data_IF_258560917945
#
_entry.id   IF_258560917945
#
_cell.length_a   1.000
_cell.length_b   1.000
_cell.length_c   1.000
_cell.angle_alpha   90.00
_cell.angle_beta   90.00
_cell.angle_gamma   90.00
#
_symmetry.space_group_name_H-M   'P 1'
#
loop_
_entity.id
_entity.type
_entity.pdbx_description
1 polymer ?
#
# COMPACT_ATOMS: atom_id res chain seq x y z
N UNK A 1 -16.54 9.99 -15.41
CA UNK A 1 -16.17 9.72 -14.37
C UNK A 1 -16.19 10.49 -12.83
N UNK A 2 -16.42 12.06 -13.29
CA UNK A 2 -16.99 12.67 -11.96
C UNK A 2 -18.31 12.24 -11.74
N UNK A 3 -19.38 12.86 -12.64
CA UNK A 3 -20.74 12.67 -12.69
C UNK A 3 -21.03 10.55 -12.29
N UNK A 4 -20.44 10.19 -13.07
CA UNK A 4 -20.44 8.66 -12.47
C UNK A 4 -20.19 8.15 -11.08
N UNK A 5 -19.62 8.72 -10.71
CA UNK A 5 -18.94 8.55 -9.14
C UNK A 5 -19.93 8.96 -8.39
N UNK A 6 -20.38 10.59 -8.55
CA UNK A 6 -21.36 11.40 -7.83
C UNK A 6 -22.77 10.70 -8.21
N UNK A 7 -23.07 10.22 -9.32
CA UNK A 7 -24.25 9.45 -9.54
C UNK A 7 -24.44 7.98 -8.85
N UNK A 8 -23.48 7.54 -8.23
CA UNK A 8 -23.37 6.02 -8.00
C UNK A 8 -23.08 6.18 -6.10
N UNK A 9 -22.52 7.29 -5.74
CA UNK A 9 -22.78 7.41 -4.80
C UNK A 9 -24.30 8.44 -4.12
N UNK A 10 -24.83 8.78 -4.60
CA UNK A 10 -26.24 9.71 -4.50
C UNK A 10 -27.54 8.60 -4.74
N UNK A 11 -26.93 7.14 -5.64
CA UNK A 11 -27.65 5.98 -5.82
C UNK A 11 -27.80 5.19 -4.22
N UNK A 12 -26.81 5.56 -3.49
CA UNK A 12 -26.70 4.51 -2.44
C UNK A 12 -27.03 5.78 -1.34
N UNK A 13 -27.64 6.88 -1.41
CA UNK A 13 -28.50 7.80 -0.25
C UNK A 13 -27.70 9.02 0.23
N UNK A 14 -25.95 9.09 -0.49
CA UNK A 14 -25.20 10.22 0.25
C UNK A 14 -25.66 11.84 -0.41
N UNK A 15 -25.72 12.37 0.35
CA UNK A 15 -26.20 13.97 0.48
C UNK A 15 -25.15 14.54 -0.71
N UNK A 16 -25.48 15.07 -1.73
CA UNK A 16 -24.68 15.58 -2.78
C UNK A 16 -23.77 16.86 -1.81
N UNK A 17 -23.95 17.64 -1.08
CA UNK A 17 -23.72 19.00 0.00
C UNK A 17 -23.17 17.73 0.60
N UNK A 18 -22.69 16.74 1.11
CA UNK A 18 -21.53 16.19 1.64
C UNK A 18 -20.19 15.85 1.65
N UNK A 19 -19.99 15.98 0.05
CA UNK A 19 -18.95 15.05 -0.90
C UNK A 19 -19.02 16.21 -1.88
N UNK A 20 -17.78 15.86 -2.50
CA UNK A 20 -17.00 17.05 -3.28
C UNK A 20 -16.21 15.72 -4.32
N UNK A 21 -16.17 15.72 -5.65
CA UNK A 21 -15.76 14.59 -6.29
C UNK A 21 -14.73 15.18 -7.45
N UNK A 22 -13.51 15.09 -7.19
CA UNK A 22 -12.70 16.08 -8.56
C UNK A 22 -11.80 14.82 -9.46
N UNK A 23 -11.39 15.09 -10.01
CA UNK A 23 -10.09 14.25 -10.66
C UNK A 23 -9.28 15.27 -11.06
N UNK A 24 -7.53 14.58 -10.69
CA UNK A 24 -7.03 15.15 -11.10
C UNK A 24 -5.65 14.55 -11.81
N UNK A 25 -5.39 15.58 -12.95
CA UNK A 25 -4.40 14.76 -14.05
C UNK A 25 -2.77 14.96 -13.34
N UNK A 26 -2.23 13.81 -13.84
CA UNK A 26 -0.82 13.73 -13.16
C UNK A 26 0.07 13.57 -14.44
N UNK A 27 1.16 13.97 -14.43
CA UNK A 27 2.27 14.47 -15.67
C UNK A 27 3.55 13.40 -15.82
N UNK A 28 3.59 12.50 -14.23
CA UNK A 28 4.17 11.32 -13.77
C UNK A 28 4.05 10.36 -14.61
N UNK A 29 5.04 9.58 -15.25
CA UNK A 29 4.94 8.93 -16.73
C UNK A 29 4.85 7.47 -15.70
N UNK A 30 5.40 7.00 -14.41
CA UNK A 30 5.03 6.02 -13.88
C UNK A 30 3.73 5.26 -13.38
N UNK A 31 3.20 5.88 -13.01
CA UNK A 31 1.74 6.71 -12.11
C UNK A 31 0.62 6.65 -13.12
N UNK A 32 -0.84 5.96 -13.37
CA UNK A 32 -1.80 6.22 -14.29
C UNK A 32 -2.35 8.23 -14.51
N UNK A 33 -2.98 8.58 -15.22
CA UNK A 33 -2.68 9.63 -15.97
C UNK A 33 -4.03 10.56 -14.67
N UNK A 34 -4.81 9.60 -13.95
CA UNK A 34 -5.61 10.12 -13.39
C UNK A 34 -6.45 9.61 -12.03
N UNK A 35 -6.82 10.73 -11.10
CA UNK A 35 -6.54 10.34 -9.72
C UNK A 35 -8.25 10.48 -8.93
N UNK A 36 -8.92 10.25 -8.91
CA UNK A 36 -10.66 10.54 -8.54
C UNK A 36 -10.19 10.88 -6.57
N UNK A 37 -10.97 11.71 -6.68
CA UNK A 37 -10.78 12.40 -4.96
C UNK A 37 -12.17 12.36 -4.92
N UNK A 38 -12.75 11.60 -3.69
CA UNK A 38 -13.96 11.74 -3.04
C UNK A 38 -14.05 12.73 -2.08
N UNK A 39 -13.59 13.86 -1.78
CA UNK A 39 -14.34 14.56 -0.29
C UNK A 39 -15.25 14.59 -0.06
N UNK A 40 -14.82 14.32 1.75
CA UNK A 40 -16.42 14.14 2.18
C UNK A 40 -16.18 15.40 3.51
N UNK A 41 -17.71 15.73 4.22
CA UNK A 41 -17.80 17.02 5.34
C UNK A 41 -17.22 15.84 6.69
N UNK A 42 -16.52 16.32 7.12
CA UNK A 42 -15.52 15.64 8.31
C UNK A 42 -16.81 16.03 9.62
N UNK A 43 -16.57 15.06 10.65
CA UNK A 43 -18.08 15.25 11.70
C UNK A 43 -16.59 16.18 12.84
N UNK A 44 -15.27 15.60 12.77
CA UNK A 44 -14.53 16.02 13.73
C UNK A 44 -13.32 16.63 13.20
N UNK A 45 -12.45 17.46 13.34
CA UNK A 45 -10.91 17.70 12.85
C UNK A 45 -10.04 17.13 12.97
N UNK A 46 -9.45 16.89 11.75
CA UNK A 46 -8.26 16.40 11.00
C UNK A 46 -6.70 16.30 11.77
N UNK A 47 -5.73 15.36 11.82
CA UNK A 47 -4.34 16.01 11.85
C UNK A 47 -3.69 16.21 10.54
N UNK A 48 -4.22 16.54 9.75
CA UNK A 48 -3.49 17.37 8.57
C UNK A 48 -3.56 16.54 7.93
N UNK A 49 -2.80 15.10 8.53
CA UNK A 49 -1.86 14.18 7.84
C UNK A 49 -2.77 13.05 7.11
N UNK A 50 -4.04 12.50 7.81
CA UNK A 50 -5.31 12.21 6.76
C UNK A 50 -6.33 12.66 6.65
N UNK A 51 -6.37 13.76 4.99
CA UNK A 51 -7.39 14.38 4.75
C UNK A 51 -8.98 13.46 4.84
N UNK A 52 -9.85 14.29 5.04
CA UNK A 52 -11.26 13.59 5.19
C UNK A 52 -11.70 13.36 3.54
N UNK A 53 -10.76 12.72 2.66
CA UNK A 53 -11.16 12.63 1.50
C UNK A 53 -10.87 10.72 1.38
N UNK A 54 -11.85 10.13 -0.01
CA UNK A 54 -11.22 9.41 -0.41
C UNK A 54 -10.24 9.25 -2.06
N UNK A 55 -9.04 8.74 -1.89
CA UNK A 55 -8.56 8.62 -3.22
C UNK A 55 -8.36 7.88 -4.07
N UNK A 56 -9.20 7.61 -4.70
CA UNK A 56 -9.40 6.34 -5.88
C UNK A 56 -8.51 6.20 -6.73
N UNK A 57 -7.34 5.44 -7.21
CA UNK A 57 -7.14 5.10 -8.66
C UNK A 57 -7.37 4.09 -8.86
N UNK A 58 -7.01 4.15 -10.19
CA UNK A 58 -7.70 3.52 -11.34
C UNK A 58 -6.50 3.10 -12.21
N UNK A 59 -6.09 1.98 -12.39
CA UNK A 59 -4.54 1.19 -12.97
C UNK A 59 -4.52 0.57 -13.96
N UNK A 60 -4.40 0.88 -15.32
CA UNK A 60 -4.10 -0.24 -15.88
C UNK A 60 -2.86 -1.13 -16.10
N UNK A 61 -2.16 -0.28 -15.58
CA UNK A 61 -0.37 -1.35 -15.04
C UNK A 61 -0.43 -1.84 -14.20
N UNK A 62 -1.44 -1.92 -13.09
CA UNK A 62 -1.56 -2.71 -12.09
C UNK A 62 -1.96 -4.24 -12.76
N UNK A 63 -1.11 -5.42 -10.95
CA UNK A 63 -1.59 -6.65 -11.92
C UNK A 63 -3.11 -6.24 -11.42
N UNK A 64 -4.04 -7.55 -12.03
CA UNK A 64 -5.63 -7.25 -11.72
C UNK A 64 -5.69 -8.77 -10.66
N UNK A 65 -4.91 -9.86 -11.41
CA UNK A 65 -5.19 -10.72 -10.79
C UNK A 65 -3.59 -11.34 -9.64
N UNK A 66 -3.76 -12.76 -9.06
CA UNK A 66 -4.77 -13.80 -8.29
C UNK A 66 -6.07 -12.27 -7.55
N UNK A 67 -7.11 -12.51 -7.39
CA UNK A 67 -8.04 -12.29 -6.83
C UNK A 67 -8.54 -13.17 -6.07
N UNK A 68 -9.17 -12.66 -5.02
CA UNK A 68 -10.72 -13.30 -3.91
C UNK A 68 -11.31 -12.18 -3.39
N UNK A 69 -12.85 -13.21 -3.72
CA UNK A 69 -14.13 -12.61 -2.53
C UNK A 69 -13.54 -12.34 -1.52
N UNK A 70 -13.70 -11.06 -0.53
CA UNK A 70 -13.81 -11.20 0.89
C UNK A 70 -14.46 -9.96 1.12
N UNK A 71 -15.39 -10.69 2.30
CA UNK A 71 -16.34 -9.66 2.59
C UNK A 71 -15.67 -8.96 3.66
N UNK A 72 -16.26 -7.66 3.52
CA UNK A 72 -15.66 -6.50 4.02
C UNK A 72 -16.87 -5.66 4.80
N UNK A 73 -16.41 -5.14 6.36
CA UNK A 73 -17.49 -4.15 6.94
C UNK A 73 -16.78 -2.74 7.91
N UNK A 74 -17.99 -2.29 8.01
CA UNK A 74 -17.67 -0.65 8.95
C UNK A 74 -16.70 -1.04 9.72
N UNK A 75 -15.48 -0.69 10.27
CA UNK A 75 -14.73 -0.57 11.16
C UNK A 75 -16.12 -0.46 12.67
N UNK A 76 -16.74 1.08 12.60
CA UNK A 76 -17.80 1.33 13.17
C UNK A 76 -18.76 -0.08 13.65
N UNK A 77 -19.70 -0.45 12.88
CA UNK A 77 -20.08 -1.62 13.14
C UNK A 77 -19.81 -3.25 13.46
N UNK A 78 -17.97 -3.19 13.72
CA UNK A 78 -17.76 -3.95 14.06
C UNK A 78 -17.26 -4.30 15.71
N UNK A 79 -17.10 -2.49 15.87
CA UNK A 79 -16.90 -1.93 17.28
C UNK A 79 -17.45 -1.22 18.19
N UNK A 80 -18.63 -0.98 17.76
CA UNK A 80 -19.41 0.01 18.17
C UNK A 80 -20.75 -1.04 18.46
N UNK A 81 -21.87 -0.57 19.25
CA UNK A 81 -23.24 -1.02 19.67
C UNK A 81 -24.24 -1.56 18.53
N UNK A 82 -23.98 -2.78 17.95
CA UNK A 82 -24.97 -2.75 17.09
C UNK A 82 -26.38 -2.50 16.68
N UNK A 83 -27.22 -2.03 17.66
CA UNK A 83 -28.41 -1.57 18.19
C UNK A 83 -28.31 0.52 17.12
N UNK A 84 -27.10 0.94 17.22
CA UNK A 84 -27.50 2.29 16.77
C UNK A 84 -26.43 2.35 15.43
N UNK A 85 -25.37 0.86 14.70
CA UNK A 85 -24.10 0.83 13.90
C UNK A 85 -24.54 -0.31 13.37
N UNK A 86 -25.69 -0.35 12.18
CA UNK A 86 -26.05 -1.77 11.85
C UNK A 86 -25.53 -1.48 10.49
N UNK A 87 -24.52 -2.33 9.85
CA UNK A 87 -24.35 -1.77 8.09
C UNK A 87 -24.47 -3.21 7.74
N UNK A 88 -24.40 -4.41 6.67
CA UNK A 88 -23.64 -5.56 6.14
C UNK A 88 -23.48 -5.48 5.35
N UNK A 89 -22.49 -6.60 5.75
CA UNK A 89 -20.78 -7.10 4.69
C UNK A 89 -21.50 -7.16 3.35
N UNK A 90 -20.48 -6.06 3.10
CA UNK A 90 -20.00 -6.12 1.26
C UNK A 90 -19.00 -7.38 0.87
N UNK A 91 -18.97 -7.94 0.00
CA UNK A 91 -18.56 -8.75 -0.88
C UNK A 91 -17.52 -7.79 -1.92
N UNK A 92 -16.07 -7.57 -1.68
CA UNK A 92 -15.23 -7.48 -2.79
C UNK A 92 -14.54 -8.09 -3.16
N UNK A 93 -13.90 -7.87 -4.43
CA UNK A 93 -12.87 -8.48 -5.36
C UNK A 93 -11.32 -8.00 -4.73
N UNK A 94 -10.65 -8.32 -3.79
CA UNK A 94 -9.13 -8.50 -3.27
C UNK A 94 -8.05 -8.73 -3.74
N UNK A 95 -7.17 -8.27 -4.29
CA UNK A 95 -5.78 -8.94 -4.64
C UNK A 95 -5.25 -9.98 -3.87
N UNK A 96 -4.72 -10.91 -4.34
CA UNK A 96 -4.03 -11.86 -3.14
C UNK A 96 -2.62 -11.36 -2.30
N UNK A 97 -2.85 -11.59 -0.47
CA UNK A 97 -1.79 -10.61 -0.34
C UNK A 97 -1.00 -11.28 -0.17
N UNK A 98 -0.21 -12.38 -0.22
CA UNK A 98 0.80 -13.14 -1.04
C UNK A 98 1.37 -12.18 -2.04
N UNK A 99 1.24 -11.34 -3.03
CA UNK A 99 1.13 -10.42 -4.19
C UNK A 99 1.40 -9.46 -3.71
N UNK A 100 0.61 -8.54 -3.07
CA UNK A 100 0.71 -7.37 -2.13
C UNK A 100 2.29 -7.48 -1.70
N UNK A 101 2.50 -8.35 -0.71
CA UNK A 101 3.73 -9.00 -0.33
C UNK A 101 4.60 -8.67 -1.33
N UNK A 102 4.85 -9.45 -2.23
CA UNK A 102 5.71 -9.71 -2.93
C UNK A 102 6.00 -7.79 -3.54
N UNK A 103 4.90 -7.67 -4.01
CA UNK A 103 5.33 -5.95 -4.92
C UNK A 103 5.66 -4.99 -3.77
N UNK A 104 5.29 -4.87 -2.15
CA UNK A 104 6.27 -4.45 -1.50
C UNK A 104 7.67 -4.39 -1.26
N UNK A 105 8.03 -5.51 -1.66
CA UNK A 105 8.89 -6.29 -1.10
C UNK A 105 10.51 -5.74 -2.44
N UNK A 106 9.28 -5.86 -3.81
CA UNK A 106 10.08 -5.44 -5.16
C UNK A 106 9.87 -3.82 -5.16
N UNK A 107 9.48 -3.08 -4.48
CA UNK A 107 9.53 -1.42 -4.28
C UNK A 107 10.30 -1.28 -3.62
N UNK A 108 10.52 -2.05 -2.41
CA UNK A 108 11.78 -1.55 -1.60
C UNK A 108 12.83 -1.71 -2.19
N UNK A 109 13.15 -3.05 -2.83
CA UNK A 109 14.28 -2.98 -3.65
C UNK A 109 14.69 -1.78 -4.95
N UNK A 110 13.84 -1.73 -5.45
CA UNK A 110 13.75 -0.39 -6.51
C UNK A 110 14.49 0.95 -5.84
N UNK A 111 13.33 1.10 -5.07
CA UNK A 111 13.63 2.13 -4.00
C UNK A 111 15.25 2.37 -3.78
N UNK A 112 15.76 0.96 -2.78
CA UNK A 112 16.99 1.44 -2.62
C UNK A 112 18.50 1.38 -3.47
N UNK A 113 17.67 0.39 -4.64
CA UNK A 113 18.35 0.47 -5.49
C UNK A 113 18.97 2.02 -6.37
N UNK A 114 17.87 3.12 -6.33
CA UNK A 114 18.47 4.32 -6.58
C UNK A 114 19.76 5.11 -5.98
N UNK A 115 20.08 5.88 -6.59
CA UNK A 115 20.81 7.28 -6.19
C UNK A 115 20.52 7.36 -5.08
N UNK A 116 21.15 8.40 -3.40
CA UNK A 116 21.03 8.42 -2.55
C UNK A 116 20.10 9.58 -2.69
N UNK A 117 20.30 10.40 -3.46
CA UNK A 117 19.35 11.93 -4.00
C UNK A 117 18.33 11.53 -4.60
N UNK A 118 17.71 10.65 -5.25
CA UNK A 118 16.29 9.99 -5.70
C UNK A 118 15.63 9.20 -4.56
N UNK A 119 16.15 8.73 -3.66
CA UNK A 119 15.62 8.02 -2.84
C UNK A 119 14.38 9.03 -2.22
N UNK A 120 13.02 8.26 -2.78
CA UNK A 120 11.94 8.74 -2.25
C UNK A 120 11.88 8.82 -0.25
N UNK A 121 11.45 9.69 0.33
CA UNK A 121 11.57 9.28 2.23
C UNK A 121 9.89 9.71 2.39
N UNK A 122 9.22 10.69 1.90
CA UNK A 122 8.05 11.17 2.32
C UNK A 122 6.76 9.75 2.32
N UNK A 123 6.49 9.38 3.11
CA UNK A 123 5.43 8.22 3.53
C UNK A 123 6.13 7.28 2.59
N UNK A 124 7.11 6.92 2.68
CA UNK A 124 7.53 5.20 1.85
C UNK A 124 8.15 4.60 3.46
N UNK A 125 7.98 4.92 4.11
CA UNK A 125 8.40 3.92 5.50
C UNK A 125 6.99 3.32 5.75
N UNK A 126 6.13 3.81 5.53
CA UNK A 126 5.07 2.78 5.82
C UNK A 126 4.88 1.18 5.14
N UNK A 127 5.75 0.97 3.80
CA UNK A 127 6.23 0.15 3.03
C UNK A 127 6.74 -1.09 4.18
N UNK A 128 7.67 -0.77 4.49
CA UNK A 128 8.16 -1.65 5.83
C UNK A 128 7.78 -2.05 6.96
N UNK A 129 6.69 -0.95 7.17
CA UNK A 129 5.77 -1.64 8.66
C UNK A 129 4.71 -2.90 7.83
N UNK A 130 4.11 -2.28 6.49
CA UNK A 130 3.20 -2.93 6.30
C UNK A 130 3.54 -4.54 6.07
N UNK A 131 5.01 -4.70 5.49
CA UNK A 131 5.66 -5.87 5.64
C UNK A 131 6.14 -6.51 6.89
N UNK A 132 6.46 -5.40 7.81
CA UNK A 132 6.39 -6.27 9.41
C UNK A 132 4.72 -6.84 9.75
N UNK A 133 3.96 -5.85 9.61
CA UNK A 133 2.58 -6.46 9.74
C UNK A 133 2.05 -8.13 8.73
N UNK A 134 2.25 -8.20 8.02
CA UNK A 134 2.13 -9.13 7.10
C UNK A 134 3.03 -10.32 7.48
N UNK A 135 4.30 -10.51 7.61
CA UNK A 135 5.19 -11.46 8.01
C UNK A 135 4.49 -12.06 9.53
N UNK A 136 4.08 -11.11 10.08
CA UNK A 136 3.10 -12.04 11.14
C UNK A 136 1.60 -13.09 11.49
N UNK A 137 1.70 -13.07 10.00
CA UNK A 137 0.81 -13.67 9.22
C UNK A 137 1.64 -14.71 8.68
N UNK A 138 0.84 -16.01 8.29
CA UNK A 138 1.06 -16.89 7.26
C UNK A 138 1.47 -16.75 5.66
N UNK A 139 0.88 -15.43 4.97
CA UNK A 139 1.21 -14.89 4.06
C UNK A 139 2.42 -14.90 2.95
N UNK A 140 3.76 -14.19 4.20
CA UNK A 140 4.77 -14.20 3.81
C UNK A 140 5.25 -15.39 3.09
N UNK A 141 5.51 -16.40 4.05
CA UNK A 141 5.66 -17.74 3.70
C UNK A 141 5.30 -18.41 2.43
N UNK A 142 3.80 -18.65 2.40
CA UNK A 142 2.93 -18.50 1.18
C UNK A 142 3.70 -18.33 -0.02
N UNK A 143 3.64 -16.84 0.26
CA UNK A 143 4.29 -16.06 -1.15
C UNK A 143 5.35 -16.37 -1.76
N UNK A 144 6.67 -16.61 -0.36
CA UNK A 144 8.03 -16.85 -0.76
C UNK A 144 7.64 -18.40 -1.15
N UNK A 145 7.24 -19.32 -1.27
CA UNK A 145 7.17 -20.68 -1.43
C UNK A 145 6.40 -21.03 -2.70
N UNK A 146 6.10 -20.16 -3.53
CA UNK A 146 5.21 -20.15 -4.78
C UNK A 146 6.08 -19.03 -5.44
N UNK A 147 6.89 -20.20 -6.30
CA UNK A 147 7.85 -19.21 -7.42
C UNK A 147 7.16 -19.07 -8.48
N UNK A 148 5.80 -19.75 -8.86
CA UNK A 148 5.22 -19.08 -10.14
C UNK A 148 4.39 -17.56 -9.87
N UNK A 149 4.17 -17.81 -8.51
CA UNK A 149 3.66 -16.21 -8.31
C UNK A 149 4.72 -15.29 -7.79
N UNK A 150 5.74 -15.37 -7.41
CA UNK A 150 7.26 -15.00 -7.34
C UNK A 150 7.88 -13.90 -8.99
N UNK A 151 7.96 -15.07 -9.60
CA UNK A 151 8.16 -15.25 -11.41
C UNK A 151 7.24 -14.04 -11.92
N UNK A 152 5.85 -14.35 -11.71
CA UNK A 152 4.84 -13.34 -12.33
C UNK A 152 4.73 -12.00 -12.45
N UNK A 153 5.05 -11.85 -10.60
CA UNK A 153 5.03 -10.45 -10.36
C UNK A 153 6.09 -9.67 -10.82
N UNK A 154 7.57 -10.74 -10.83
CA UNK A 154 8.33 -9.69 -11.43
C UNK A 154 8.08 -9.41 -13.22
N UNK A 155 7.80 -10.67 -13.60
CA UNK A 155 7.42 -10.15 -15.27
C UNK A 155 6.88 -8.98 -15.66
N UNK A 156 5.39 -8.93 -14.80
CA UNK A 156 4.57 -7.82 -14.96
C UNK A 156 5.15 -6.49 -14.09
N UNK A 157 6.40 -6.47 -13.24
CA UNK A 157 6.92 -5.26 -13.34
C UNK A 157 7.40 -4.95 -13.99
N UNK A 158 8.22 -5.79 -14.87
CA UNK A 158 9.65 -5.69 -16.16
C UNK A 158 8.75 -4.42 -17.00
N UNK A 159 7.35 -5.42 -17.26
CA UNK A 159 6.46 -5.26 -18.78
C UNK A 159 5.78 -3.76 -17.89
N UNK A 160 5.12 -3.41 -17.28
CA UNK A 160 4.04 -2.42 -16.84
C UNK A 160 4.86 -1.26 -15.95
N UNK A 161 5.55 -1.20 -15.33
CA UNK A 161 6.64 -0.71 -14.65
C UNK A 161 7.43 0.08 -15.10
N UNK A 162 8.68 -0.41 -15.88
CA UNK A 162 9.68 -0.83 -16.54
C UNK A 162 10.61 0.77 -16.30
N UNK A 163 10.92 0.63 -14.99
CA UNK A 163 11.80 1.98 -14.54
C UNK A 163 12.92 1.66 -15.69
N UNK A 164 13.36 2.89 -16.46
CA UNK A 164 14.34 2.90 -17.20
C UNK A 164 15.84 2.71 -16.46
N UNK A 165 16.16 1.59 -17.31
CA UNK A 165 18.03 1.45 -16.40
C UNK A 165 17.86 0.54 -14.78
N UNK A 166 16.92 0.42 -14.85
CA UNK A 166 16.73 -0.53 -13.63
C UNK A 166 16.82 -1.89 -13.99
N UNK A 167 17.73 -3.21 -13.42
CA UNK A 167 17.64 -4.29 -13.85
C UNK A 167 16.73 -5.15 -13.08
N UNK A 168 15.72 -5.57 -13.22
CA UNK A 168 14.83 -6.45 -13.11
C UNK A 168 15.39 -7.95 -12.38
N UNK A 169 16.14 -8.12 -13.20
CA UNK A 169 16.85 -9.70 -12.32
C UNK A 169 17.59 -9.58 -11.27
N UNK A 170 17.79 -8.07 -10.96
CA UNK A 170 17.86 -7.90 -9.12
C UNK A 170 16.79 -8.43 -8.40
N UNK A 171 15.45 -8.05 -8.56
CA UNK A 171 14.56 -8.76 -8.06
C UNK A 171 14.51 -10.04 -7.57
N UNK A 172 15.70 -10.83 -8.12
CA UNK A 172 15.68 -11.95 -7.59
C UNK A 172 15.86 -12.50 -6.46
N UNK A 173 15.37 -13.62 -5.68
CA UNK A 173 15.76 -14.19 -4.10
C UNK A 173 17.11 -13.75 -3.58
N UNK A 174 18.36 -13.84 -4.39
CA UNK A 174 19.84 -13.68 -4.27
C UNK A 174 20.31 -12.73 -3.90
N UNK A 175 19.90 -11.89 -5.12
CA UNK A 175 19.94 -9.97 -4.81
C UNK A 175 19.11 -9.28 -4.44
N UNK A 176 18.06 -9.44 -3.62
CA UNK A 176 17.32 -8.84 -3.18
C UNK A 176 18.11 -7.96 -1.70
N UNK A 177 17.16 -6.70 -1.85
CA UNK A 177 18.07 -5.77 -0.98
C UNK A 177 16.91 -4.69 -0.35
N UNK A 178 16.09 -4.95 0.72
CA UNK A 178 15.06 -4.44 1.20
C UNK A 178 15.19 -3.27 2.62
N UNK A 179 16.72 -3.18 2.41
CA UNK A 179 16.86 -2.71 4.03
C UNK A 179 17.64 -0.96 3.86
N UNK A 180 17.12 -0.10 4.06
CA UNK A 180 17.85 1.49 4.28
C UNK A 180 19.17 1.20 5.39
N UNK A 181 19.97 1.87 4.19
CA UNK A 181 21.35 1.80 5.11
C UNK A 181 21.58 3.45 5.21
N UNK A 182 22.49 3.71 6.37
CA UNK A 182 22.90 5.35 6.29
C UNK A 182 22.11 5.82 6.58
N UNK A 183 22.22 7.68 5.85
CA UNK A 183 21.81 9.24 6.06
C UNK A 183 20.05 8.31 5.82
N UNK A 184 20.02 7.25 4.74
CA UNK A 184 18.86 7.26 4.36
C UNK A 184 17.71 6.00 5.54
N UNK A 185 18.55 5.66 6.13
CA UNK A 185 18.22 4.80 7.20
C UNK A 185 17.22 5.71 8.02
N UNK A 186 18.18 6.76 8.42
CA UNK A 186 17.83 7.93 9.70
C UNK A 186 16.48 8.44 8.62
N UNK A 187 16.64 8.76 7.84
CA UNK A 187 15.56 10.07 7.20
C UNK A 187 14.15 9.18 7.17
N UNK A 188 14.53 7.56 7.13
CA UNK A 188 13.42 6.74 6.98
C UNK A 188 12.56 6.86 8.26
N UNK A 189 13.69 6.60 9.24
CA UNK A 189 12.98 6.20 10.63
C UNK A 189 11.97 7.11 11.07
N UNK A 190 12.65 8.64 10.13
CA UNK A 190 11.83 10.15 10.81
C UNK A 190 10.89 10.05 10.28
N UNK A 191 10.21 9.31 8.85
CA UNK A 191 9.31 9.04 8.60
C UNK A 191 8.38 8.57 8.98
N UNK A 192 8.73 7.18 9.25
CA UNK A 192 8.13 6.58 10.10
C UNK A 192 7.80 7.14 11.40
N UNK A 193 7.85 7.76 12.22
CA UNK A 193 7.93 8.14 13.45
C UNK A 193 6.28 9.32 13.19
N UNK A 194 6.32 10.23 11.83
CA UNK A 194 5.25 10.65 11.56
C UNK A 194 4.19 9.70 10.75
N UNK A 195 4.67 8.51 10.11
CA UNK A 195 3.43 7.49 10.01
C UNK A 195 2.88 7.02 11.21
N UNK A 196 3.64 6.74 12.19
CA UNK A 196 2.78 6.10 12.81
C UNK A 196 1.83 7.31 13.99
N UNK A 197 2.75 7.90 14.33
CA UNK A 197 1.89 9.27 14.83
C UNK A 197 1.10 9.89 14.71
N UNK A 198 0.49 9.16 12.88
CA UNK A 198 -0.61 10.13 12.63
C UNK A 198 -1.40 8.93 12.11
N UNK A 199 -1.57 7.91 11.90
CA UNK A 199 -1.97 6.30 11.61
C UNK A 199 -2.31 5.66 12.37
N UNK A 200 -1.23 5.22 13.13
CA UNK A 200 -1.16 3.85 13.51
C UNK A 200 -2.00 3.88 14.61
N UNK A 201 -3.42 2.92 15.04
CA UNK A 201 -4.01 3.15 16.29
C UNK A 201 -3.32 1.90 17.41
N UNK A 202 -3.30 2.03 18.46
CA UNK A 202 -2.49 1.50 19.19
C UNK A 202 -0.64 1.22 19.39
N UNK A 203 -0.56 0.25 20.22
CA UNK A 203 1.33 0.09 20.21
C UNK A 203 2.09 -0.43 18.69
N UNK A 204 2.77 0.27 18.39
CA UNK A 204 3.33 0.41 17.00
C UNK A 204 5.08 -0.30 17.29
N UNK A 205 5.38 -1.06 16.83
CA UNK A 205 6.73 -1.46 16.68
C UNK A 205 7.74 -0.28 16.64
N UNK A 206 9.03 -0.07 17.30
CA UNK A 206 10.05 0.67 17.12
C UNK A 206 10.42 0.42 15.74
N UNK A 207 11.23 1.67 14.86
CA UNK A 207 11.89 1.34 14.05
C UNK A 207 12.72 0.12 13.52
N UNK A 208 14.07 0.20 14.84
CA UNK A 208 14.67 -0.60 14.84
C UNK A 208 13.62 -2.22 15.16
N UNK A 209 13.23 -2.46 15.70
CA UNK A 209 12.51 -3.56 15.30
C UNK A 209 12.09 -4.14 14.53
N UNK A 210 11.40 -2.87 13.74
CA UNK A 210 10.56 -3.61 12.02
C UNK A 210 12.07 -3.63 11.43
N UNK A 211 13.40 -3.03 11.54
CA UNK A 211 14.70 -3.30 10.85
C UNK A 211 15.00 -4.63 11.03
N UNK A 212 15.38 -4.82 12.32
CA UNK A 212 15.83 -6.32 12.78
C UNK A 212 14.44 -7.23 11.83
N UNK A 213 13.14 -7.27 11.70
CA UNK A 213 12.74 -8.62 11.17
C UNK A 213 12.39 -8.70 9.91
N UNK A 214 13.05 -7.43 9.55
CA UNK A 214 13.13 -7.22 7.93
C UNK A 214 14.60 -7.74 7.65
N UNK A 215 15.81 -7.74 8.43
CA UNK A 215 16.92 -8.18 8.01
C UNK A 215 16.61 -9.28 8.07
N UNK A 216 16.49 -10.66 9.14
CA UNK A 216 16.20 -11.74 9.31
C UNK A 216 15.31 -12.35 7.93
N UNK A 217 14.41 -11.31 7.08
CA UNK A 217 13.65 -12.02 6.05
C UNK A 217 14.35 -11.76 5.10
N UNK A 218 15.13 -10.38 4.93
CA UNK A 218 15.93 -10.54 3.69
C UNK A 218 16.75 -11.51 3.45
N UNK A 219 17.79 -11.98 4.45
CA UNK A 219 18.87 -13.35 4.66
C UNK A 219 17.69 -14.29 4.59
N UNK A 220 17.08 -15.02 5.09
CA UNK A 220 15.70 -16.15 4.41
C UNK A 220 15.76 -15.85 3.20
N UNK A 221 14.89 -14.80 2.56
CA UNK A 221 14.78 -14.75 1.25
C UNK A 221 16.31 -15.15 -0.29
N UNK A 222 17.30 -14.17 0.83
CA UNK A 222 18.33 -14.67 0.13
C UNK A 222 19.52 -15.99 0.25
N UNK A 223 18.85 -16.90 0.91
CA UNK A 223 19.01 -18.53 1.08
C UNK A 223 18.35 -19.44 0.44
N UNK A 224 17.16 -18.47 0.06
CA UNK A 224 15.96 -19.95 -0.94
C UNK A 224 16.50 -19.95 -2.46
#
# INVERSE_FOLDING_TARGET
MINDVENALIGQGITPDLITVSVHETKVSTVDPETIYVAYKPIFEGNGYVLPQVKIEVSGRSMSEPVKTVAIRSYISDNLPKLTFEDNPVDVNAVLPQRTFLEKLFLLHEEFAKPSADIRIERMSRHIYDVSRIMRTGVADEALADDSLYESVIEHRRKFIGLKGFDYDTLRRSSLKIIPTGEIRDRWETDYKSTVMNMVMGEAPTFDEIIAELEVLNEKINRM
#
